data_IF_401302092830
#
_entry.id   IF_401302092830
#
_cell.length_a   1.000
_cell.length_b   1.000
_cell.length_c   1.000
_cell.angle_alpha   90.00
_cell.angle_beta   90.00
_cell.angle_gamma   90.00
#
_symmetry.space_group_name_H-M   'P 1'
#
loop_
_entity.id
_entity.type
_entity.pdbx_description
1 polymer ?
#
# COMPACT_ATOMS: atom_id res chain seq x y z
N UNK A 1 7.49 11.25 -13.52
CA UNK A 1 7.49 10.89 -15.50
C UNK A 1 6.89 12.17 -15.93
N UNK A 2 7.66 13.02 -16.50
CA UNK A 2 8.01 14.12 -17.10
C UNK A 2 7.74 13.45 -18.37
N UNK A 3 6.77 13.38 -19.01
CA UNK A 3 6.80 12.67 -20.95
C UNK A 3 7.13 14.67 -21.31
N UNK A 4 7.95 14.42 -21.59
CA UNK A 4 8.26 15.55 -22.61
C UNK A 4 7.41 15.54 -24.22
N UNK A 5 6.56 15.64 -24.32
CA UNK A 5 5.60 15.71 -25.26
C UNK A 5 6.48 17.00 -26.13
N UNK A 6 7.84 16.90 -26.76
CA UNK A 6 8.07 18.20 -27.47
C UNK A 6 7.07 18.59 -28.77
N UNK A 7 6.71 19.58 -29.14
CA UNK A 7 6.06 20.24 -30.11
C UNK A 7 6.44 19.38 -31.25
N UNK A 8 8.16 19.20 -31.37
CA UNK A 8 8.71 18.21 -32.68
C UNK A 8 7.97 16.82 -32.63
N UNK A 9 7.29 16.21 -31.80
CA UNK A 9 7.01 15.09 -31.86
C UNK A 9 5.32 14.83 -31.73
N UNK A 10 4.32 15.78 -31.74
CA UNK A 10 3.48 16.18 -32.22
C UNK A 10 2.70 15.96 -33.61
N UNK A 11 3.33 16.17 -34.88
CA UNK A 11 3.10 16.11 -35.83
C UNK A 11 2.70 14.68 -36.25
N UNK A 12 3.10 13.27 -35.48
CA UNK A 12 3.08 12.19 -35.62
C UNK A 12 2.17 11.29 -35.01
N UNK A 13 1.36 11.98 -34.05
CA UNK A 13 0.00 11.61 -33.34
C UNK A 13 -0.75 12.06 -34.06
N UNK A 14 -1.95 11.49 -34.34
CA UNK A 14 -3.56 12.07 -35.19
C UNK A 14 -4.38 11.78 -33.55
N UNK A 15 -4.14 11.12 -32.28
CA UNK A 15 -4.55 11.14 -31.46
C UNK A 15 -4.13 11.09 -30.13
N UNK A 16 -3.81 11.23 -28.85
CA UNK A 16 -3.27 11.01 -27.44
C UNK A 16 -4.86 10.71 -26.64
N UNK A 17 -4.54 9.55 -26.65
CA UNK A 17 -5.55 8.59 -25.27
C UNK A 17 -4.96 8.35 -24.19
N UNK A 18 -5.30 8.70 -23.15
CA UNK A 18 -4.39 8.34 -21.88
C UNK A 18 -5.55 7.72 -20.98
N UNK A 19 -5.42 6.89 -20.43
CA UNK A 19 -6.29 5.73 -19.56
C UNK A 19 -5.30 5.14 -18.08
N UNK A 20 -5.03 5.62 -17.45
CA UNK A 20 -4.22 4.92 -16.01
C UNK A 20 -5.13 4.86 -14.99
N UNK A 21 -5.02 4.51 -14.25
CA UNK A 21 -6.30 3.97 -12.84
C UNK A 21 -6.30 5.58 -11.90
N UNK A 22 -5.35 6.42 -12.01
CA UNK A 22 -4.98 7.25 -11.25
C UNK A 22 -4.93 8.43 -11.59
N UNK A 23 -5.75 9.41 -12.68
CA UNK A 23 -5.86 10.54 -13.43
C UNK A 23 -6.14 11.49 -12.37
N UNK A 24 -6.99 11.33 -11.77
CA UNK A 24 -7.89 12.38 -10.34
C UNK A 24 -6.46 12.99 -9.46
N UNK A 25 -6.78 14.14 -9.63
CA UNK A 25 -7.34 15.07 -10.01
C UNK A 25 -6.74 15.53 -11.60
N UNK A 26 -7.37 16.00 -12.79
CA UNK A 26 -7.48 15.73 -14.08
C UNK A 26 -6.67 17.13 -14.64
N UNK A 27 -7.21 18.09 -14.07
CA UNK A 27 -6.14 18.96 -13.86
C UNK A 27 -4.71 19.41 -13.77
N UNK A 28 -4.73 18.31 -12.48
CA UNK A 28 -3.35 18.46 -11.96
C UNK A 28 -2.39 17.61 -13.05
N UNK A 29 -2.77 16.24 -13.25
CA UNK A 29 -1.93 15.98 -14.63
C UNK A 29 -1.97 16.59 -15.92
N UNK A 30 -3.35 17.30 -16.28
CA UNK A 30 -2.91 18.11 -17.36
C UNK A 30 -2.04 19.11 -16.94
N UNK A 31 -1.51 19.62 -16.34
CA UNK A 31 -0.87 20.96 -16.19
C UNK A 31 0.68 19.89 -16.01
N UNK A 32 0.87 18.52 -15.33
CA UNK A 32 2.03 18.26 -15.36
C UNK A 32 2.37 17.77 -16.61
N UNK A 33 1.45 17.15 -17.55
CA UNK A 33 2.12 17.13 -18.98
C UNK A 33 2.03 17.92 -19.54
N UNK A 34 1.49 19.10 -19.35
CA UNK A 34 1.94 20.61 -20.36
C UNK A 34 0.56 20.30 -21.43
N UNK A 35 -0.23 19.30 -21.38
CA UNK A 35 -1.23 19.69 -22.40
C UNK A 35 -2.93 19.71 -22.31
N UNK A 36 -3.49 20.68 -22.73
CA UNK A 36 -5.18 20.64 -22.82
C UNK A 36 -6.06 18.95 -23.17
N UNK A 37 -6.48 18.36 -22.62
CA UNK A 37 -7.33 17.41 -22.62
C UNK A 37 -8.66 17.76 -23.40
N UNK A 38 -9.31 17.88 -24.65
CA UNK A 38 -10.22 18.17 -24.84
C UNK A 38 -11.92 17.66 -24.62
N UNK A 39 -11.27 16.34 -24.02
CA UNK A 39 -11.87 15.01 -24.08
C UNK A 39 -12.00 14.45 -22.73
N UNK A 40 -12.93 14.84 -21.75
CA UNK A 40 -12.53 14.16 -20.52
C UNK A 40 -13.62 13.17 -19.73
N UNK A 41 -13.06 12.28 -19.26
CA UNK A 41 -13.90 10.45 -18.53
C UNK A 41 -13.88 10.83 -17.17
N UNK A 42 -14.10 10.62 -15.99
CA UNK A 42 -13.89 10.54 -15.03
C UNK A 42 -15.51 9.83 -14.36
N UNK A 43 -14.93 8.69 -14.42
CA UNK A 43 -16.14 7.50 -14.07
C UNK A 43 -16.05 7.02 -12.75
N UNK A 44 -17.50 7.36 -12.04
CA UNK A 44 -17.26 6.79 -10.43
C UNK A 44 -16.48 5.16 -10.24
N UNK A 45 -16.24 5.35 -9.29
CA UNK A 45 -15.47 4.10 -8.53
C UNK A 45 -16.88 3.03 -8.77
N UNK A 46 -17.06 1.77 -8.73
CA UNK A 46 -17.93 0.60 -9.30
C UNK A 46 -18.58 0.57 -7.74
N UNK A 47 -17.35 0.67 -6.26
CA UNK A 47 -17.90 0.57 -5.24
C UNK A 47 -18.66 1.46 -4.52
N UNK A 48 -19.46 1.58 -3.26
CA UNK A 48 -19.93 2.52 -2.74
C UNK A 48 -19.00 2.66 -1.45
N UNK A 49 -18.12 3.73 -1.87
CA UNK A 49 -17.13 3.73 -0.85
C UNK A 49 -17.69 3.81 0.83
N UNK A 50 -18.64 4.85 0.88
CA UNK A 50 -19.55 4.92 2.31
C UNK A 50 -20.32 4.38 2.95
N UNK A 51 -20.75 2.88 1.91
CA UNK A 51 -20.85 1.39 2.53
C UNK A 51 -19.65 0.70 2.73
N UNK A 52 -18.72 0.32 2.09
CA UNK A 52 -17.93 -0.82 1.81
C UNK A 52 -16.55 -0.68 2.39
N UNK A 53 -15.98 0.92 2.55
CA UNK A 53 -15.09 1.02 3.42
C UNK A 53 -14.68 1.87 4.16
N UNK A 54 -14.79 1.65 6.03
CA UNK A 54 -14.25 2.37 7.01
C UNK A 54 -13.23 2.88 7.00
N UNK A 55 -12.58 3.81 7.10
CA UNK A 55 -11.42 4.64 7.28
C UNK A 55 -11.24 5.40 8.63
N UNK A 56 -10.64 4.85 9.32
CA UNK A 56 -10.24 5.95 10.71
C UNK A 56 -8.76 6.00 11.06
N UNK A 57 -8.58 7.28 11.00
CA UNK A 57 -7.66 8.58 11.13
C UNK A 57 -7.23 8.27 12.74
N UNK A 58 -5.66 8.01 13.03
CA UNK A 58 -5.37 7.80 14.36
C UNK A 58 -4.17 8.53 14.28
N UNK A 59 -4.52 10.34 15.08
CA UNK A 59 -3.66 10.97 15.09
C UNK A 59 -2.70 11.27 15.83
N UNK A 60 -3.17 10.18 17.08
CA UNK A 60 -1.73 9.89 18.02
C UNK A 60 -0.64 8.94 17.71
N UNK A 61 -0.37 8.68 16.24
CA UNK A 61 0.66 7.52 15.59
C UNK A 61 1.43 9.00 14.87
N UNK A 62 2.25 9.76 15.47
CA UNK A 62 3.14 10.71 14.68
C UNK A 62 4.29 10.09 14.21
N UNK A 63 4.15 9.46 12.56
CA UNK A 63 4.64 8.93 11.75
C UNK A 63 5.82 9.68 11.10
N UNK A 64 6.10 11.42 11.31
CA UNK A 64 7.29 12.04 10.47
C UNK A 64 8.64 11.37 10.94
N UNK A 65 9.58 11.82 10.27
CA UNK A 65 11.06 11.17 10.12
C UNK A 65 11.75 11.66 11.40
N UNK A 66 11.49 13.07 12.22
CA UNK A 66 11.75 12.89 13.37
C UNK A 66 11.40 12.30 15.03
N UNK A 67 10.02 11.44 14.72
CA UNK A 67 9.79 10.43 15.26
C UNK A 67 9.75 9.17 15.28
N UNK A 68 10.70 8.81 13.67
CA UNK A 68 11.24 7.49 13.55
C UNK A 68 11.86 6.93 13.94
N UNK A 69 12.28 6.89 14.79
CA UNK A 69 13.58 6.17 15.65
C UNK A 69 12.68 5.77 17.18
N UNK A 70 11.70 6.10 17.73
CA UNK A 70 11.04 5.64 18.80
C UNK A 70 10.75 4.34 18.99
N UNK A 71 10.92 4.01 19.79
CA UNK A 71 11.02 2.51 20.41
C UNK A 71 9.84 2.05 20.83
N UNK A 72 9.07 3.53 21.73
CA UNK A 72 8.23 3.35 21.97
C UNK A 72 6.98 3.46 20.77
N UNK A 73 7.13 4.28 19.50
CA UNK A 73 6.14 4.09 18.85
C UNK A 73 6.16 3.35 17.73
N UNK A 74 7.60 2.45 17.84
CA UNK A 74 7.46 0.85 17.20
C UNK A 74 6.34 -0.14 17.84
N UNK A 75 6.65 -0.15 19.56
CA UNK A 75 5.74 -0.60 20.11
C UNK A 75 4.41 -1.03 20.09
N UNK A 76 4.23 0.36 19.96
CA UNK A 76 2.87 1.24 19.73
C UNK A 76 2.43 0.72 18.84
N UNK A 77 2.68 0.91 17.40
CA UNK A 77 2.71 -0.09 16.25
C UNK A 77 2.06 -1.50 15.93
N UNK A 78 3.41 -2.49 16.72
CA UNK A 78 3.17 -3.83 16.98
C UNK A 78 2.20 -3.78 17.59
N UNK A 79 1.97 -3.34 19.04
CA UNK A 79 0.46 -3.46 19.43
C UNK A 79 -0.84 -3.36 18.73
N UNK A 80 -0.48 -2.42 17.83
CA UNK A 80 -1.94 -2.31 16.70
C UNK A 80 -2.29 -3.10 15.82
N UNK A 81 -0.99 -3.26 15.23
CA UNK A 81 -0.89 -4.56 14.30
C UNK A 81 -1.43 -5.85 14.60
N UNK A 82 -1.09 -6.19 15.95
CA UNK A 82 -1.29 -6.99 16.65
C UNK A 82 -2.81 -7.45 16.82
N UNK A 83 -3.65 -6.40 17.23
CA UNK A 83 -5.19 -5.71 17.61
C UNK A 83 -6.06 -5.93 16.58
N UNK A 84 -5.26 -5.40 15.48
CA UNK A 84 -6.03 -5.49 14.28
C UNK A 84 -6.09 -7.12 13.52
N UNK A 85 -4.90 -7.87 13.63
CA UNK A 85 -4.77 -9.39 13.30
C UNK A 85 -5.46 -9.91 13.94
N UNK A 86 -5.90 -9.93 15.31
CA UNK A 86 -6.79 -10.53 16.19
C UNK A 86 -8.21 -10.27 15.82
N UNK A 87 -8.66 -9.50 15.38
CA UNK A 87 -10.33 -9.20 15.35
C UNK A 87 -10.12 -9.01 13.49
N UNK A 88 -9.41 -8.95 12.82
CA UNK A 88 -9.62 -9.24 11.27
C UNK A 88 -9.52 -10.49 11.10
N UNK A 89 -10.65 -10.71 9.74
CA UNK A 89 -10.08 -12.49 9.25
C UNK A 89 -9.75 -12.63 8.09
N UNK A 90 -9.31 -13.30 7.21
CA UNK A 90 -8.48 -13.21 5.71
C UNK A 90 -7.05 -12.17 6.28
N UNK A 91 -6.93 -11.20 5.11
CA UNK A 91 -5.88 -10.88 4.74
C UNK A 91 -6.18 -9.35 5.27
N UNK A 92 -4.81 -9.20 6.10
CA UNK A 92 -4.14 -8.21 6.58
C UNK A 92 -2.90 -6.99 6.08
N UNK A 93 -2.87 -6.13 5.23
CA UNK A 93 -1.89 -5.61 4.79
C UNK A 93 -1.42 -4.08 5.74
N UNK A 94 -0.08 -4.01 5.87
CA UNK A 94 0.48 -2.92 6.44
C UNK A 94 1.60 -2.52 5.34
N UNK A 95 0.76 -0.87 4.87
CA UNK A 95 2.06 -0.05 4.02
C UNK A 95 2.69 0.47 4.84
N UNK A 96 4.11 0.34 4.84
CA UNK A 96 5.47 1.07 5.18
C UNK A 96 6.17 2.36 4.39
N UNK A 97 6.15 3.02 4.85
CA UNK A 97 6.63 4.87 3.74
C UNK A 97 7.85 3.98 3.01
N UNK A 98 8.73 3.40 3.66
CA UNK A 98 10.07 2.57 2.89
C UNK A 98 10.59 1.52 3.36
N UNK A 99 11.48 0.70 3.01
CA UNK A 99 11.68 -0.57 2.88
C UNK A 99 12.87 -0.44 4.36
N UNK A 100 13.45 0.50 4.28
CA UNK A 100 14.42 0.70 5.62
C UNK A 100 13.42 0.74 6.84
N UNK A 101 12.34 1.55 6.72
CA UNK A 101 11.41 1.67 7.88
C UNK A 101 10.83 0.01 8.07
N UNK A 102 10.33 -0.23 7.04
CA UNK A 102 9.66 -1.82 7.18
C UNK A 102 10.69 -2.78 8.24
N UNK A 103 11.78 -2.59 7.45
CA UNK A 103 12.70 -3.51 8.38
C UNK A 103 13.35 -3.21 9.69
N UNK A 104 12.99 -1.96 10.43
CA UNK A 104 13.31 -1.16 11.05
C UNK A 104 12.23 -1.58 12.03
N UNK A 105 10.34 -1.62 11.99
CA UNK A 105 9.57 -2.30 12.58
C UNK A 105 9.93 -4.14 12.56
N UNK A 106 10.31 -4.40 11.67
CA UNK A 106 9.62 -5.88 11.60
C UNK A 106 11.48 -6.45 12.63
N UNK A 107 12.58 -5.77 12.71
CA UNK A 107 13.57 -6.24 13.81
C UNK A 107 13.24 -5.39 15.08
N UNK A 108 12.59 -4.66 15.71
CA UNK A 108 12.40 -4.44 16.78
C UNK A 108 10.93 -5.24 17.27
N UNK A 109 10.23 -5.63 16.98
CA UNK A 109 9.05 -6.38 16.64
C UNK A 109 9.54 -8.08 16.94
N UNK A 110 10.81 -8.29 16.52
CA UNK A 110 11.16 -9.22 16.86
C UNK A 110 11.93 -9.76 17.90
N UNK A 111 12.73 -8.51 18.34
CA UNK A 111 13.28 -8.13 19.30
C UNK A 111 12.24 -7.98 20.82
N UNK A 112 11.28 -7.31 20.55
CA UNK A 112 10.29 -7.32 21.98
C UNK A 112 9.28 -8.71 22.10
N UNK A 113 9.17 -9.41 21.18
CA UNK A 113 8.22 -10.42 21.39
C UNK A 113 7.29 -10.43 20.55
N UNK A 114 6.61 -9.54 20.03
CA UNK A 114 5.61 -8.57 19.20
C UNK A 114 5.75 -9.71 17.79
N UNK A 115 6.82 -9.39 17.24
CA UNK A 115 6.69 -10.75 16.11
C UNK A 115 6.38 -12.12 16.09
N UNK A 116 6.16 -12.53 17.83
CA UNK A 116 6.02 -13.97 17.65
C UNK A 116 3.95 -13.81 17.89
N UNK A 117 3.94 -12.80 19.01
CA UNK A 117 2.42 -12.89 18.76
C UNK A 117 2.10 -12.46 17.80
N UNK A 118 2.21 -11.53 16.74
CA UNK A 118 1.79 -11.71 14.95
C UNK A 118 1.91 -12.80 14.54
N UNK A 119 2.89 -13.73 14.53
CA UNK A 119 3.02 -14.88 14.40
C UNK A 119 2.17 -16.02 14.52
N UNK A 120 1.20 -15.80 15.60
CA UNK A 120 0.57 -16.62 16.15
C UNK A 120 -0.85 -16.60 15.89
N UNK A 121 -1.25 -15.02 15.64
CA UNK A 121 -2.32 -15.15 14.43
C UNK A 121 -2.31 -14.89 13.55
N UNK A 122 -1.60 -14.72 12.95
CA UNK A 122 -1.80 -14.83 10.92
C UNK A 122 -0.48 -14.95 10.40
N UNK A 123 -0.46 -15.75 9.65
CA UNK A 123 0.85 -16.46 8.39
C UNK A 123 1.78 -14.64 8.09
N UNK A 124 2.72 -14.31 8.37
CA UNK A 124 3.47 -13.08 8.27
C UNK A 124 4.84 -13.01 6.31
N UNK A 125 4.21 -12.00 6.26
CA UNK A 125 5.05 -11.93 4.45
C UNK A 125 5.59 -10.62 4.94
N UNK A 126 6.54 -10.28 4.47
CA UNK A 126 7.15 -8.90 3.85
C UNK A 126 8.07 -8.67 2.60
N UNK A 127 7.30 -7.47 2.18
CA UNK A 127 8.12 -7.90 0.42
C UNK A 127 9.61 -7.65 0.70
N UNK A 128 9.92 -8.28 -0.12
CA UNK A 128 11.60 -7.95 -0.06
C UNK A 128 11.77 -6.72 -1.38
N UNK A 129 13.06 -6.15 -0.64
CA UNK A 129 13.60 -4.55 -1.34
C UNK A 129 13.81 -5.12 -3.01
N UNK A 130 15.16 -6.68 -3.52
CA UNK A 130 15.30 -6.44 -4.37
C UNK A 130 14.03 -7.31 -5.44
N UNK A 131 14.53 -7.28 -6.56
CA UNK A 131 13.63 -8.13 -7.72
C UNK A 131 14.10 -9.47 -7.69
N UNK A 132 13.01 -9.84 -6.51
CA UNK A 132 13.73 -11.17 -6.41
C UNK A 132 12.90 -12.22 -7.29
N UNK A 133 13.23 -13.42 -7.99
CA UNK A 133 12.40 -14.49 -8.56
C UNK A 133 11.41 -15.08 -8.10
N UNK A 134 11.81 -14.89 -6.45
CA UNK A 134 10.52 -15.18 -5.37
C UNK A 134 9.36 -14.63 -4.98
N UNK A 135 9.09 -13.22 -5.70
CA UNK A 135 8.10 -12.41 -5.86
C UNK A 135 6.62 -12.85 -5.73
N UNK A 136 6.62 -13.42 -7.48
CA UNK A 136 5.25 -13.64 -7.05
C UNK A 136 4.69 -15.35 -6.75
N UNK A 137 6.34 -16.10 -6.07
CA UNK A 137 5.73 -17.10 -5.21
C UNK A 137 5.26 -16.43 -4.06
N UNK A 138 5.88 -15.37 -3.07
CA UNK A 138 5.51 -14.52 -2.26
C UNK A 138 4.18 -14.33 -2.15
N UNK A 139 3.89 -13.69 -3.29
CA UNK A 139 1.94 -13.13 -3.45
C UNK A 139 1.20 -14.15 -3.37
N UNK A 140 1.61 -15.24 -4.13
CA UNK A 140 0.49 -16.46 -4.27
C UNK A 140 0.51 -17.16 -2.95
N UNK A 141 1.47 -17.48 -2.27
CA UNK A 141 1.76 -17.77 -0.61
C UNK A 141 0.59 -16.97 0.30
N UNK A 142 0.72 -15.66 0.03
CA UNK A 142 0.28 -15.03 0.70
C UNK A 142 -1.14 -14.98 0.56
N UNK A 143 -1.44 -14.89 -0.64
CA UNK A 143 -3.26 -15.32 -1.50
C UNK A 143 -3.66 -16.80 -0.64
N UNK A 144 -3.03 -17.56 -0.87
CA UNK A 144 -3.25 -18.86 -0.38
C UNK A 144 -3.73 -18.85 1.35
N UNK A 145 -2.66 -18.37 1.77
CA UNK A 145 -2.82 -18.02 3.42
C UNK A 145 -3.86 -17.45 3.80
N UNK A 146 -4.19 -16.05 2.87
CA UNK A 146 -5.06 -15.10 3.59
C UNK A 146 -6.49 -16.09 3.11
N UNK A 147 -6.51 -16.72 2.57
CA UNK A 147 -8.32 -17.80 2.61
C UNK A 147 -8.06 -18.96 3.72
N UNK A 148 -7.29 -19.19 4.39
CA UNK A 148 -7.19 -19.64 5.56
C UNK A 148 -7.72 -19.20 6.94
N UNK A 149 -8.26 -19.86 7.85
CA UNK A 149 -8.57 -19.79 8.99
C UNK A 149 -7.96 -18.62 9.76
N UNK A 150 -6.33 -19.06 9.77
CA UNK A 150 -5.42 -18.04 10.09
C UNK A 150 -5.52 -16.96 9.80
N UNK A 151 -5.15 -16.73 8.18
CA UNK A 151 -5.28 -15.48 7.59
C UNK A 151 -3.49 -15.26 7.34
N UNK A 152 -3.46 -14.09 7.19
CA UNK A 152 -2.44 -13.81 6.63
C UNK A 152 -2.00 -12.60 7.12
N UNK A 153 -0.70 -11.63 7.40
CA UNK A 153 -0.61 -10.56 7.28
C UNK A 153 0.81 -10.00 6.50
N UNK A 154 0.73 -9.20 5.10
CA UNK A 154 1.42 -8.21 4.49
C UNK A 154 2.00 -7.25 4.98
N UNK A 155 3.58 -6.83 4.92
CA UNK A 155 4.54 -5.99 5.46
C UNK A 155 4.37 -5.32 3.94
N UNK A 156 4.25 -4.40 3.57
CA UNK A 156 4.41 -3.84 2.05
C UNK A 156 4.99 -2.69 2.29
N UNK A 157 5.36 -2.12 1.26
CA UNK A 157 6.11 -0.38 0.99
C UNK A 157 4.87 0.19 -0.35
N UNK A 158 5.03 1.70 0.30
CA UNK A 158 4.11 2.68 -0.37
C UNK A 158 4.85 2.38 -1.77
N UNK A 159 4.28 2.79 -3.01
CA UNK A 159 5.50 2.89 -4.31
C UNK A 159 6.11 1.67 -4.26
N UNK A 160 6.05 0.23 -3.98
CA UNK A 160 6.53 -0.95 -3.83
C UNK A 160 5.71 -1.69 -4.92
N UNK A 161 6.11 -2.65 -5.52
CA UNK A 161 5.38 -3.66 -5.99
C UNK A 161 4.14 -4.63 -5.54
N UNK A 162 3.77 -4.43 -4.51
CA UNK A 162 2.82 -4.86 -3.93
C UNK A 162 1.80 -3.22 -4.38
N UNK A 163 1.97 -2.54 -3.95
CA UNK A 163 1.21 -1.31 -3.93
C UNK A 163 0.88 -1.17 -5.68
N UNK A 164 1.79 -1.19 -6.76
CA UNK A 164 1.55 -0.44 -8.12
C UNK A 164 1.02 -1.82 -8.90
N UNK A 165 0.70 -2.80 -8.11
CA UNK A 165 0.49 -3.87 -8.97
C UNK A 165 -0.53 -5.16 -8.56
N UNK A 166 -1.37 -4.85 -7.50
CA UNK A 166 -1.57 -5.89 -6.52
C UNK A 166 -2.98 -5.67 -6.96
N UNK A 167 -4.02 -6.38 -7.71
CA UNK A 167 -5.23 -6.85 -7.76
C UNK A 167 -5.93 -7.66 -6.44
N UNK A 168 -6.12 -7.38 -5.80
CA UNK A 168 -6.41 -8.43 -4.27
C UNK A 168 -8.23 -8.19 -4.34
N UNK A 169 -8.78 -9.09 -4.85
CA UNK A 169 -10.25 -9.19 -4.47
C UNK A 169 -10.28 -9.34 -2.90
N UNK A 170 -11.50 -9.11 -2.71
CA UNK A 170 -12.46 -9.11 -1.55
C UNK A 170 -12.34 -10.51 -0.53
N UNK A 171 -11.76 -11.81 -1.11
CA UNK A 171 -11.07 -12.65 -0.63
C UNK A 171 -10.04 -12.61 0.18
N UNK A 172 -9.14 -11.97 -0.57
CA UNK A 172 -7.73 -11.71 0.17
C UNK A 172 -7.62 -10.69 1.15
N UNK A 173 -8.33 -9.48 1.11
CA UNK A 173 -7.82 -8.56 2.21
C UNK A 173 -8.89 -7.97 2.69
N UNK A 174 -9.10 -7.96 3.77
CA UNK A 174 -9.99 -6.78 4.85
C UNK A 174 -9.65 -5.94 5.35
N UNK A 175 -8.52 -5.52 5.42
CA UNK A 175 -8.08 -4.62 6.57
C UNK A 175 -6.65 -3.85 5.66
N UNK A 176 -6.37 -2.84 5.73
CA UNK A 176 -4.80 -2.13 5.60
C UNK A 176 -4.52 -0.92 6.41
N UNK A 177 -3.46 -1.35 7.14
CA UNK A 177 -2.77 0.33 7.76
C UNK A 177 -1.98 0.73 6.59
N UNK A 178 -2.04 1.60 6.79
CA UNK A 178 -1.39 2.72 5.63
C UNK A 178 -0.72 3.37 6.65
N UNK A 179 0.61 3.76 6.82
CA UNK A 179 1.39 4.88 6.93
C UNK A 179 1.72 6.30 6.28
N UNK A 180 0.43 7.03 6.43
CA UNK A 180 0.74 8.48 5.70
C UNK A 180 1.85 9.66 6.36
N UNK A 181 2.81 9.59 5.82
CA UNK A 181 3.78 11.04 6.45
C UNK A 181 3.20 11.52 5.59
N UNK A 182 3.28 13.16 6.12
CA UNK A 182 2.73 14.27 5.47
C UNK A 182 3.78 14.63 4.17
N UNK A 183 3.16 14.70 3.43
CA UNK A 183 3.66 15.20 2.41
C UNK A 183 3.82 16.73 2.65
#
# INVERSE_FOLDING_TARGET
MRLILTKANASFFTALIVSPGTLSPMDSFSSELGCDFSIRLEAPHVINCERQIMCNYMPEFNLSFQCSDSAALHHRLGQLVIDVCSATPNGVLVFCASYWWAEMLVQTWRGNGQWVAIGSLKEVYVEPRLNDKGFAKLLRNFEASACTLRGALMIAVCRGKISEGLNLSDRYLYCCICEFTNL
#
